data_IF_694048718537
#
_entry.id   IF_694048718537
#
_cell.length_a   1.000
_cell.length_b   1.000
_cell.length_c   1.000
_cell.angle_alpha   90.00
_cell.angle_beta   90.00
_cell.angle_gamma   90.00
#
_symmetry.space_group_name_H-M   'P 1'
#
loop_
_entity.id
_entity.type
_entity.pdbx_description
1 polymer ?
#
# COMPACT_ATOMS: atom_id res chain seq x y z
N UNK A 1 12.82 -4.84 -9.86
CA UNK A 1 12.32 -5.65 -8.99
C UNK A 1 11.13 -6.14 -9.40
N UNK A 2 10.67 -7.87 -8.63
CA UNK A 2 9.48 -8.44 -9.04
C UNK A 2 8.68 -7.79 -8.34
N UNK A 3 7.09 -7.57 -9.05
CA UNK A 3 6.14 -6.98 -8.54
C UNK A 3 5.88 -8.03 -7.24
N UNK A 4 6.04 -7.37 -5.82
CA UNK A 4 5.67 -7.75 -4.53
C UNK A 4 3.93 -7.53 -4.28
N UNK A 5 3.44 -8.82 -3.56
CA UNK A 5 2.45 -9.25 -3.30
C UNK A 5 2.35 -8.71 -1.30
N UNK A 6 1.85 -8.37 -0.90
CA UNK A 6 1.65 -8.15 0.56
C UNK A 6 0.34 -8.38 1.08
N UNK A 7 0.48 -8.95 2.25
CA UNK A 7 -0.99 -9.49 3.09
C UNK A 7 -0.92 -8.37 3.94
N UNK A 8 -1.87 -7.67 4.17
CA UNK A 8 -2.82 -6.80 5.14
C UNK A 8 -3.93 -7.06 5.88
N UNK A 9 -3.96 -8.21 6.53
CA UNK A 9 -5.02 -8.64 7.17
C UNK A 9 -6.17 -9.04 6.44
N UNK A 10 -6.82 -8.95 6.53
CA UNK A 10 -8.27 -8.46 5.63
C UNK A 10 -8.20 -8.66 4.20
N UNK A 11 -6.92 -7.88 3.36
CA UNK A 11 -6.84 -7.25 2.18
C UNK A 11 -5.26 -7.67 1.78
N UNK A 12 -5.28 -7.91 0.61
CA UNK A 12 -4.20 -8.04 -0.31
C UNK A 12 -3.89 -6.69 -0.97
N UNK A 13 -2.48 -6.75 -0.81
CA UNK A 13 -2.09 -5.39 -1.99
C UNK A 13 -1.26 -6.46 -3.07
N UNK A 14 -1.93 -5.94 -4.37
CA UNK A 14 -1.25 -6.74 -5.29
C UNK A 14 -0.86 -5.68 -6.28
N UNK A 15 0.69 -5.80 -6.70
CA UNK A 15 1.87 -4.56 -7.61
C UNK A 15 0.78 -4.48 -8.73
N UNK A 16 0.94 -2.44 -8.92
CA UNK A 16 0.30 -2.28 -9.72
C UNK A 16 1.72 -1.86 -11.00
N UNK A 17 1.29 -2.26 -12.33
CA UNK A 17 2.07 -2.00 -12.97
C UNK A 17 3.02 -0.75 -13.62
N UNK A 18 2.62 0.37 -13.05
CA UNK A 18 3.21 1.86 -12.88
C UNK A 18 4.72 1.88 -12.83
N UNK A 19 5.42 2.38 -14.16
CA UNK A 19 6.64 2.02 -14.00
C UNK A 19 7.54 2.65 -12.94
N UNK A 20 7.13 4.02 -11.99
CA UNK A 20 8.03 5.11 -11.48
C UNK A 20 7.67 5.15 -9.90
N UNK A 21 6.73 4.25 -9.48
CA UNK A 21 5.97 4.51 -8.10
C UNK A 21 6.32 2.75 -7.63
N UNK A 22 6.48 2.73 -6.81
CA UNK A 22 6.04 0.92 -5.30
C UNK A 22 4.32 1.72 -5.28
N UNK A 23 3.81 1.11 -6.04
CA UNK A 23 2.32 0.82 -6.26
C UNK A 23 1.82 -0.12 -5.89
N UNK A 24 0.54 -0.36 -4.95
CA UNK A 24 -0.71 -1.59 -5.03
C UNK A 24 -2.08 -1.13 -5.22
N UNK A 25 -3.10 -1.88 -5.39
CA UNK A 25 -4.15 -2.33 -5.61
C UNK A 25 -4.15 -2.82 -4.27
N UNK A 26 -5.18 -2.18 -3.60
CA UNK A 26 -5.68 -3.02 -2.47
C UNK A 26 -6.82 -3.50 -2.15
N UNK A 27 -7.04 -4.94 -2.23
CA UNK A 27 -8.50 -5.86 -2.71
C UNK A 27 -9.01 -6.61 -1.25
N UNK A 28 -9.59 -6.96 -1.03
CA UNK A 28 -10.60 -7.35 -0.07
C UNK A 28 -10.46 -9.19 -0.01
N UNK A 29 -9.70 -9.50 1.14
CA UNK A 29 -8.65 -10.55 0.28
C UNK A 29 -9.93 -12.19 0.60
N UNK A 30 -11.05 -11.87 0.65
CA UNK A 30 -12.17 -12.90 0.49
C UNK A 30 -12.82 -12.90 -1.16
N UNK A 31 -13.23 -11.64 -1.36
CA UNK A 31 -13.81 -11.00 -2.98
C UNK A 31 -12.58 -10.73 -3.94
N UNK A 32 -12.04 -10.41 -3.29
CA UNK A 32 -10.83 -9.33 -4.46
C UNK A 32 -11.45 -8.75 -4.67
N UNK A 33 -12.62 -7.47 -4.55
CA UNK A 33 -12.82 -6.16 -4.91
C UNK A 33 -11.57 -5.38 -4.35
N UNK A 34 -11.43 -4.55 -5.09
CA UNK A 34 -10.74 -3.14 -5.16
C UNK A 34 -11.36 -2.17 -3.70
N UNK A 35 -10.46 -1.66 -3.09
CA UNK A 35 -11.32 -0.83 -1.82
C UNK A 35 -9.96 0.23 -1.94
N UNK A 36 -9.03 0.30 -2.53
CA UNK A 36 -8.10 1.60 -2.29
C UNK A 36 -7.07 1.18 -3.05
N UNK A 37 -6.36 2.45 -2.91
CA UNK A 37 -4.90 2.05 -3.75
C UNK A 37 -3.77 2.68 -2.87
N UNK A 38 -2.54 2.51 -2.55
CA UNK A 38 -1.52 2.64 -1.81
C UNK A 38 -0.08 2.30 -2.92
N UNK A 39 0.81 4.06 -2.53
CA UNK A 39 2.15 4.01 -2.96
C UNK A 39 3.16 4.13 -2.04
N UNK A 40 4.16 3.83 -2.34
CA UNK A 40 5.61 4.20 -1.64
C UNK A 40 6.64 5.01 -2.33
N UNK A 41 7.11 6.02 -2.12
CA UNK A 41 8.19 6.70 -2.84
C UNK A 41 9.21 6.04 -2.55
N UNK A 42 10.37 5.25 -3.11
CA UNK A 42 11.60 4.65 -2.01
C UNK A 42 12.15 5.81 -2.26
N UNK A 43 12.20 7.28 -2.58
CA UNK A 43 13.50 7.89 -2.48
C UNK A 43 13.30 8.53 -0.85
N UNK A 44 11.83 9.19 -0.74
CA UNK A 44 11.58 10.40 0.36
C UNK A 44 11.02 9.16 1.52
N UNK A 45 10.54 7.79 1.08
CA UNK A 45 9.60 7.02 1.83
C UNK A 45 8.16 8.06 2.08
N UNK A 46 8.44 8.78 1.33
CA UNK A 46 6.28 9.36 1.21
C UNK A 46 5.71 7.99 0.95
N UNK A 47 4.39 7.73 1.63
CA UNK A 47 3.11 7.06 1.46
C UNK A 47 1.82 7.59 1.54
N UNK A 48 1.37 7.16 0.40
CA UNK A 48 -0.13 7.82 -0.51
C UNK A 48 -0.68 6.75 -0.63
N UNK A 49 -2.18 7.06 0.33
CA UNK A 49 -3.31 6.05 0.26
C UNK A 49 -4.52 6.99 -0.18
N UNK A 50 -5.16 6.27 -1.11
CA UNK A 50 -6.78 6.84 -1.75
C UNK A 50 -7.44 5.53 -1.61
N UNK A 51 -8.64 5.82 -0.43
CA UNK A 51 -9.62 5.33 -1.08
C UNK A 51 -11.16 5.82 -1.50
N UNK A 52 -11.83 4.60 -1.41
CA UNK A 52 -13.09 4.84 -1.85
C UNK A 52 -13.80 5.01 -0.53
N UNK A 53 -15.00 5.93 -0.53
CA UNK A 53 -15.95 6.21 0.33
C UNK A 53 -16.10 5.20 1.08
N UNK A 54 -16.20 4.83 2.64
CA UNK A 54 -16.01 3.94 3.38
C UNK A 54 -15.23 2.83 3.45
N UNK A 55 -14.37 2.90 3.18
CA UNK A 55 -13.15 2.27 2.62
C UNK A 55 -11.82 2.66 3.74
N UNK A 56 -11.99 3.10 4.34
CA UNK A 56 -10.54 4.47 5.17
C UNK A 56 -10.01 2.90 5.85
N UNK A 57 -10.66 1.66 6.55
CA UNK A 57 -9.81 0.63 7.13
C UNK A 57 -8.99 0.14 6.00
N UNK A 58 -9.93 -0.38 5.47
CA UNK A 58 -8.59 -0.65 4.17
C UNK A 58 -7.25 0.00 3.93
N UNK A 59 -7.51 1.62 3.63
CA UNK A 59 -6.61 2.45 3.18
C UNK A 59 -5.78 2.54 4.29
N UNK A 60 -6.27 2.24 5.44
CA UNK A 60 -5.53 2.30 6.92
C UNK A 60 -3.96 1.42 7.14
N UNK A 61 -4.92 -0.42 7.36
CA UNK A 61 -3.79 -1.51 6.57
C UNK A 61 -2.77 -1.79 5.67
N UNK A 62 -3.43 -0.68 4.73
CA UNK A 62 -1.89 -1.11 3.30
C UNK A 62 -1.20 0.24 4.11
N UNK A 63 -1.61 1.31 4.50
CA UNK A 63 -0.55 1.99 4.71
C UNK A 63 0.50 1.55 5.49
N UNK A 64 0.07 1.05 7.14
CA UNK A 64 0.74 -0.05 7.99
C UNK A 64 1.92 -1.29 7.28
N UNK A 65 0.94 -1.94 6.33
CA UNK A 65 1.72 -3.04 5.43
C UNK A 65 2.74 -2.17 5.06
N UNK A 66 2.79 -1.40 3.97
CA UNK A 66 3.48 -0.50 3.21
C UNK A 66 4.95 -0.03 4.02
N UNK A 67 4.26 0.25 5.35
CA UNK A 67 5.38 0.96 6.00
C UNK A 67 6.27 -0.10 6.69
N UNK A 68 5.55 -1.48 7.22
CA UNK A 68 6.78 -2.80 7.50
C UNK A 68 7.28 -3.19 6.21
N UNK A 69 7.06 -2.92 5.16
CA UNK A 69 7.83 -3.48 4.05
C UNK A 69 9.12 -2.26 3.81
N UNK A 70 8.78 -0.97 3.62
CA UNK A 70 9.63 0.06 3.63
C UNK A 70 10.85 -0.57 4.48
N UNK A 71 10.56 -0.13 6.01
CA UNK A 71 11.55 -0.60 7.16
C UNK A 71 12.16 -1.78 6.65
N UNK A 72 11.62 -2.76 6.09
CA UNK A 72 12.42 -3.75 6.13
C UNK A 72 13.27 -3.83 4.75
N UNK A 73 12.80 -3.16 3.89
CA UNK A 73 13.91 -2.93 2.65
C UNK A 73 14.93 -1.62 2.84
N UNK A 74 14.85 -1.07 4.19
CA UNK A 74 15.66 0.33 4.52
C UNK A 74 15.21 1.89 4.27
N UNK A 75 13.99 1.81 3.71
CA UNK A 75 13.67 3.33 3.59
C UNK A 75 12.87 3.42 4.60
N UNK A 76 13.42 4.77 5.03
CA UNK A 76 12.49 5.09 6.34
C UNK A 76 11.34 5.93 5.63
N UNK A 77 10.24 5.96 6.36
CA UNK A 77 8.93 6.26 6.16
C UNK A 77 8.32 7.41 6.68
N UNK A 78 7.91 8.38 6.00
CA UNK A 78 7.57 9.79 6.40
C UNK A 78 6.30 9.80 7.60
N UNK A 79 6.17 10.36 8.61
CA UNK A 79 4.48 10.30 8.82
C UNK A 79 3.51 10.70 7.99
N UNK A 80 2.49 9.97 8.10
CA UNK A 80 0.99 10.49 7.21
C UNK A 80 0.73 11.72 7.09
N UNK A 81 0.83 12.56 6.04
CA UNK A 81 0.34 13.70 6.09
C UNK A 81 -1.08 14.31 6.03
N UNK A 82 -1.55 14.57 7.22
CA UNK A 82 -3.01 14.40 7.78
C UNK A 82 -3.61 15.28 6.91
#
# INVERSE_FOLDING_TARGET
MEPVQINAGGWYLLPRDDADCCGWSVCEATTGEPQADVTLDPVSGAIVTRAQDGHDDAAAAAAEAVQRFAAAMGVRTAPAQE
#
